data_IF_858822182287
#
_entry.id   IF_858822182287
#
_cell.length_a   1.000
_cell.length_b   1.000
_cell.length_c   1.000
_cell.angle_alpha   90.00
_cell.angle_beta   90.00
_cell.angle_gamma   90.00
#
_symmetry.space_group_name_H-M   'P 1'
#
loop_
_entity.id
_entity.type
_entity.pdbx_description
1 polymer ?
#
# COMPACT_ATOMS: atom_id res chain seq x y z
N UNK A 1 12.52 -0.71 6.29
CA UNK A 1 12.42 -1.43 4.85
C UNK A 1 11.26 -0.62 4.94
N UNK A 2 10.76 -0.19 3.32
CA UNK A 2 9.55 0.14 3.01
C UNK A 2 8.71 -0.69 2.72
N UNK A 3 7.38 -1.35 2.81
CA UNK A 3 6.65 -1.80 2.89
C UNK A 3 5.93 -2.47 1.56
N UNK A 4 4.90 -3.01 1.24
CA UNK A 4 4.09 -3.23 0.21
C UNK A 4 3.34 -2.25 0.02
N UNK A 5 2.78 -1.10 0.49
CA UNK A 5 2.35 0.01 0.48
C UNK A 5 3.45 0.73 -0.12
N UNK A 6 4.42 1.37 0.42
CA UNK A 6 5.21 2.26 0.22
C UNK A 6 5.69 1.75 -1.52
N UNK A 7 6.22 0.62 -1.60
CA UNK A 7 7.02 0.35 -3.04
C UNK A 7 5.45 0.65 -3.88
N UNK A 8 4.34 -0.14 -3.46
CA UNK A 8 3.03 0.37 -4.94
C UNK A 8 3.23 1.76 -4.93
N UNK A 9 2.84 2.73 -4.04
CA UNK A 9 3.50 4.41 -4.08
C UNK A 9 4.40 4.69 -4.90
N UNK A 10 5.52 4.51 -4.91
CA UNK A 10 7.24 4.54 -5.43
C UNK A 10 6.79 4.23 -6.55
N UNK A 11 6.35 2.57 -7.23
CA UNK A 11 6.27 2.31 -8.44
C UNK A 11 4.83 3.10 -9.01
N UNK A 12 3.93 3.95 -8.32
CA UNK A 12 2.48 4.42 -9.27
C UNK A 12 3.79 5.93 -9.45
N UNK A 13 4.41 6.35 -8.79
CA UNK A 13 4.68 7.54 -8.71
C UNK A 13 5.75 7.53 -10.37
N UNK A 14 6.65 7.01 -10.40
CA UNK A 14 7.70 6.52 -11.26
C UNK A 14 6.65 6.35 -12.70
N UNK A 15 5.74 5.19 -12.88
CA UNK A 15 4.90 4.95 -13.66
C UNK A 15 4.53 5.76 -14.15
N UNK A 16 3.01 6.21 -13.38
CA UNK A 16 2.19 7.60 -13.58
C UNK A 16 2.23 9.32 -13.66
N UNK A 17 3.79 9.08 -12.67
CA UNK A 17 3.86 10.63 -12.35
C UNK A 17 3.32 11.05 -10.88
N UNK A 18 3.49 12.35 -10.68
CA UNK A 18 3.48 12.54 -9.00
C UNK A 18 2.23 13.01 -8.68
N UNK A 19 1.34 12.75 -9.35
CA UNK A 19 -0.42 13.10 -8.70
C UNK A 19 -0.57 11.48 -8.80
N UNK A 20 -0.65 10.74 -9.44
CA UNK A 20 -0.81 9.33 -9.13
C UNK A 20 -0.20 8.80 -7.74
N UNK A 21 0.73 8.59 -7.60
CA UNK A 21 1.71 8.71 -6.78
C UNK A 21 1.07 8.95 -5.49
N UNK A 22 0.61 10.06 -4.95
CA UNK A 22 0.28 11.64 -4.10
C UNK A 22 -1.60 10.60 -3.91
N UNK A 23 -2.30 10.37 -4.57
CA UNK A 23 -3.32 10.33 -4.67
C UNK A 23 -3.53 8.32 -4.18
N UNK A 24 -1.98 7.51 -4.30
CA UNK A 24 -2.19 6.29 -4.32
C UNK A 24 -1.76 6.08 -2.94
N UNK A 25 -0.77 7.66 -2.40
CA UNK A 25 -0.64 7.52 -0.74
C UNK A 25 -1.82 7.56 0.10
N UNK A 26 -2.78 8.87 -0.54
CA UNK A 26 -4.10 8.63 -0.17
C UNK A 26 -4.88 7.47 0.39
N UNK A 27 -5.07 6.53 -0.79
CA UNK A 27 -5.46 5.41 -1.35
C UNK A 27 -4.83 4.38 -0.04
N UNK A 28 -3.57 4.61 -0.07
CA UNK A 28 -2.78 3.67 1.61
C UNK A 28 -3.16 4.07 2.70
N UNK A 29 -3.87 5.49 2.86
CA UNK A 29 -4.25 6.53 3.97
C UNK A 29 -5.40 5.22 4.71
N UNK A 30 -6.26 5.35 3.27
CA UNK A 30 -7.59 5.49 3.76
C UNK A 30 -7.50 4.16 3.99
N UNK A 31 -6.83 2.63 3.61
CA UNK A 31 -6.85 1.64 3.70
C UNK A 31 -6.48 1.29 5.43
N UNK A 32 -5.41 2.07 6.02
CA UNK A 32 -4.74 2.43 6.75
C UNK A 32 -6.04 2.56 7.99
N UNK A 33 -7.16 3.46 7.75
CA UNK A 33 -8.07 3.49 8.65
C UNK A 33 -9.42 2.20 8.74
N UNK A 34 -8.92 1.51 7.90
CA UNK A 34 -9.42 0.40 8.26
C UNK A 34 -9.15 -0.42 8.94
N UNK A 35 -7.53 -0.50 9.21
CA UNK A 35 -6.59 -1.36 10.18
C UNK A 35 -7.10 -0.66 11.38
N UNK A 36 -7.59 0.77 11.91
CA UNK A 36 -7.57 1.19 12.76
C UNK A 36 -8.67 0.78 13.27
N UNK A 37 -9.56 1.23 12.45
CA UNK A 37 -11.19 0.90 13.26
C UNK A 37 -11.01 -0.81 13.38
N UNK A 38 -10.45 -1.59 12.82
CA UNK A 38 -10.62 -2.97 13.20
C UNK A 38 -9.60 -3.13 14.36
N UNK A 39 -8.73 -2.73 14.27
CA UNK A 39 -8.16 -2.48 15.95
C UNK A 39 -9.17 -2.17 16.92
N UNK A 40 -9.71 -0.60 16.83
CA UNK A 40 -10.42 -0.45 17.84
C UNK A 40 -11.16 -1.06 18.30
N UNK A 41 -12.00 -1.56 17.35
CA UNK A 41 -13.37 -2.84 18.01
C UNK A 41 -12.69 -3.93 18.11
N UNK A 42 -11.65 -4.45 18.26
CA UNK A 42 -11.06 -5.74 18.67
C UNK A 42 -11.41 -7.09 17.92
N UNK A 43 -11.81 -6.58 16.10
CA UNK A 43 -11.96 -7.67 15.33
C UNK A 43 -10.34 -8.20 15.25
N UNK A 44 -9.09 -7.19 15.54
CA UNK A 44 -7.73 -7.62 14.76
C UNK A 44 -7.16 -8.80 15.99
N UNK A 45 -7.85 -8.76 17.29
CA UNK A 45 -7.30 -9.58 18.05
C UNK A 45 -8.20 -11.01 17.87
N UNK A 46 -9.35 -11.30 17.09
CA UNK A 46 -9.98 -12.46 16.29
C UNK A 46 -9.00 -12.90 15.22
N UNK A 47 -8.35 -11.95 14.19
CA UNK A 47 -7.97 -12.41 13.38
C UNK A 47 -6.24 -12.72 13.66
N UNK A 48 -5.56 -12.01 14.53
CA UNK A 48 -4.40 -12.66 14.99
C UNK A 48 -4.28 -14.13 15.96
N UNK A 49 -5.91 -14.20 15.98
CA UNK A 49 -5.97 -15.56 17.25
C UNK A 49 -5.83 -16.49 16.42
N UNK A 50 -6.15 -16.25 15.30
CA UNK A 50 -6.74 -17.50 14.04
C UNK A 50 -5.56 -17.50 12.93
N UNK A 51 -4.92 -18.26 13.10
CA UNK A 51 -3.85 -18.90 12.10
C UNK A 51 -4.30 -18.63 10.48
N UNK A 52 -5.63 -19.42 10.52
CA UNK A 52 -6.16 -19.63 9.30
C UNK A 52 -6.78 -18.24 8.52
N UNK A 53 -7.41 -17.16 9.42
CA UNK A 53 -8.03 -16.12 9.30
C UNK A 53 -6.21 -15.19 8.43
N UNK A 54 -5.44 -15.23 9.55
CA UNK A 54 -4.11 -14.50 8.64
C UNK A 54 -3.69 -15.20 7.35
N UNK A 55 -3.86 -16.51 7.23
CA UNK A 55 -3.36 -17.45 6.18
C UNK A 55 -3.92 -16.55 4.88
N UNK A 56 -5.52 -16.67 5.12
CA UNK A 56 -6.34 -16.36 4.07
C UNK A 56 -5.87 -15.09 3.72
N UNK A 57 -5.89 -14.18 4.48
CA UNK A 57 -5.11 -12.67 4.21
C UNK A 57 -4.36 -12.32 3.85
N UNK A 58 -3.34 -13.18 3.94
CA UNK A 58 -1.86 -13.01 3.39
C UNK A 58 -2.06 -13.69 2.08
N UNK A 59 -2.54 -14.43 1.57
CA UNK A 59 -2.70 -15.34 0.45
C UNK A 59 -3.54 -14.57 -0.53
N UNK A 60 -4.58 -13.93 0.13
CA UNK A 60 -5.32 -13.28 -0.92
C UNK A 60 -4.38 -11.80 -1.33
N UNK A 61 -3.81 -11.08 -0.53
CA UNK A 61 -2.87 -10.62 -0.56
C UNK A 61 -1.77 -10.10 -1.69
N UNK A 62 -1.26 -11.45 -1.79
CA UNK A 62 -0.26 -12.28 -2.36
C UNK A 62 -0.54 -11.97 -4.05
N UNK A 63 -1.93 -13.10 -3.94
CA UNK A 63 -2.65 -13.08 -5.56
C UNK A 63 -2.65 -12.00 -5.19
N UNK A 64 -3.55 -11.17 -5.38
CA UNK A 64 -3.81 -9.76 -5.58
C UNK A 64 -2.46 -8.98 -6.23
N UNK A 65 -1.43 -8.78 -5.69
CA UNK A 65 0.12 -8.21 -6.10
C UNK A 65 0.43 -8.72 -6.91
N UNK A 66 0.66 -10.25 -7.12
CA UNK A 66 0.95 -11.23 -8.01
C UNK A 66 0.40 -10.43 -9.50
N UNK A 67 -0.99 -10.74 -9.58
CA UNK A 67 -1.84 -10.37 -10.78
C UNK A 67 -1.73 -8.53 -11.14
N UNK A 68 -1.57 -7.97 -10.24
CA UNK A 68 -1.19 -6.84 -10.75
C UNK A 68 -0.05 -6.71 -10.96
N UNK A 69 1.29 -7.31 -10.62
CA UNK A 69 2.62 -7.39 -11.51
C UNK A 69 2.42 -7.95 -12.54
N UNK A 70 1.80 -8.81 -13.06
CA UNK A 70 1.69 -9.69 -14.18
C UNK A 70 0.90 -8.88 -14.91
N UNK A 71 -0.10 -8.12 -15.03
CA UNK A 71 -0.87 -7.10 -15.19
C UNK A 71 -0.08 -6.37 -15.80
N UNK A 72 1.04 -5.26 -15.39
CA UNK A 72 1.42 -4.77 -15.32
C UNK A 72 3.06 -4.76 -16.48
N UNK A 73 2.75 -5.96 -16.62
CA UNK A 73 4.24 -6.78 -17.46
C UNK A 73 3.21 -6.87 -18.90
N UNK A 74 2.72 -7.33 -18.52
CA UNK A 74 2.01 -8.29 -19.62
C UNK A 74 1.09 -7.45 -20.83
N UNK A 75 0.77 -6.34 -19.96
CA UNK A 75 -0.06 -4.95 -20.69
C UNK A 75 0.84 -4.25 -21.43
N UNK A 76 1.20 -3.82 -23.03
CA UNK A 76 1.65 -2.94 -23.47
C UNK A 76 1.08 -1.77 -23.41
N UNK A 77 1.35 -1.22 -23.02
CA UNK A 77 0.35 -0.09 -23.07
C UNK A 77 0.47 0.86 -24.29
N UNK A 78 -0.04 0.75 -24.51
CA UNK A 78 -0.99 2.14 -25.70
C UNK A 78 -0.10 3.46 -24.85
N UNK A 79 0.20 4.36 -26.13
CA UNK A 79 0.31 5.92 -25.72
C UNK A 79 -1.07 6.27 -25.34
N UNK A 80 -1.06 7.12 -24.13
CA UNK A 80 -2.13 7.30 -22.92
C UNK A 80 -2.97 8.05 -24.14
N UNK A 81 -3.83 7.18 -24.16
CA UNK A 81 -5.48 7.74 -24.82
C UNK A 81 -6.09 9.00 -24.21
N UNK A 82 -5.42 9.88 -24.96
CA UNK A 82 -6.49 11.27 -24.23
C UNK A 82 -7.57 10.92 -24.08
N UNK A 83 -8.70 10.34 -24.99
CA UNK A 83 -9.91 9.90 -24.06
C UNK A 83 -10.23 9.35 -22.56
N UNK A 84 -9.27 8.92 -22.26
CA UNK A 84 -9.60 8.35 -20.88
C UNK A 84 -9.13 9.98 -19.79
N UNK A 85 -10.32 9.43 -18.92
CA UNK A 85 -10.11 11.17 -18.40
C UNK A 85 -9.08 10.94 -17.10
N UNK A 86 -8.39 11.96 -16.88
CA UNK A 86 -7.18 12.14 -15.97
C UNK A 86 -7.90 11.37 -14.50
N UNK A 87 -9.03 12.22 -14.51
CA UNK A 87 -9.92 11.52 -13.08
C UNK A 87 -10.10 9.92 -13.08
N UNK A 88 -10.66 9.61 -14.45
CA UNK A 88 -10.70 7.75 -14.19
C UNK A 88 -9.53 7.13 -13.71
N UNK A 89 -8.44 7.42 -14.53
CA UNK A 89 -7.12 7.08 -14.02
C UNK A 89 -6.53 7.20 -12.26
N UNK A 90 -7.08 8.55 -12.12
CA UNK A 90 -6.50 9.19 -10.22
C UNK A 90 -7.48 7.75 -9.55
N UNK A 91 -8.43 7.75 -9.90
CA UNK A 91 -9.56 6.99 -8.76
C UNK A 91 -9.11 5.55 -9.03
N UNK A 92 -8.50 5.01 -10.11
CA UNK A 92 -8.28 3.65 -10.26
C UNK A 92 -6.39 3.66 -9.13
N UNK A 93 -5.72 4.66 -8.97
CA UNK A 93 -5.09 4.65 -7.96
C UNK A 93 -5.00 4.58 -7.02
N UNK A 94 -6.01 5.42 -6.45
CA UNK A 94 -6.79 5.31 -5.12
C UNK A 94 -7.17 4.50 -4.77
N UNK A 95 -8.14 3.46 -5.09
CA UNK A 95 -8.87 2.33 -5.06
C UNK A 95 -7.60 1.28 -4.77
N UNK A 96 -6.88 1.00 -5.99
CA UNK A 96 -5.68 0.26 -5.20
C UNK A 96 -5.07 0.51 -4.68
N UNK A 97 -4.80 1.57 -4.26
CA UNK A 97 -3.46 1.81 -2.84
C UNK A 97 -4.45 1.61 -1.56
N UNK A 98 -5.78 1.99 -1.66
CA UNK A 98 -7.11 1.01 -0.68
C UNK A 98 -6.94 -0.35 -0.37
N UNK A 99 -6.99 -0.75 -1.42
CA UNK A 99 -6.91 -2.60 -1.82
C UNK A 99 -5.47 -3.01 -1.02
N UNK A 100 -4.57 -2.31 -1.55
CA UNK A 100 -2.73 -2.68 -1.07
C UNK A 100 -2.32 -2.77 0.35
N UNK A 101 -3.04 -1.51 1.00
CA UNK A 101 -2.89 -1.44 1.95
C UNK A 101 -4.05 -2.43 3.05
N UNK A 102 -5.58 -2.44 2.90
CA UNK A 102 -6.14 -3.38 3.40
C UNK A 102 -5.24 -4.70 3.25
N UNK A 103 -5.26 -5.20 2.04
CA UNK A 103 -4.22 -6.78 2.37
C UNK A 103 -3.00 -6.75 2.58
N UNK A 104 -2.12 -5.40 3.04
CA UNK A 104 -1.23 -5.35 3.64
C UNK A 104 -1.22 -6.42 5.08
N UNK A 105 -0.45 -7.43 4.87
CA UNK A 105 -0.10 -7.95 6.40
C UNK A 105 0.74 -7.63 6.82
N UNK A 106 1.76 -6.59 6.62
CA UNK A 106 2.65 -5.88 7.28
C UNK A 106 1.72 -4.66 8.29
N UNK A 107 0.80 -4.27 7.64
CA UNK A 107 0.08 -3.15 8.37
C UNK A 107 -0.78 -3.99 9.27
N UNK A 108 -1.31 -4.71 9.28
CA UNK A 108 -2.17 -5.62 9.91
C UNK A 108 -1.32 -5.86 11.23
N UNK A 109 -0.32 -6.66 11.15
CA UNK A 109 0.27 -7.01 12.06
C UNK A 109 0.82 -6.12 13.07
N UNK A 110 1.33 -4.65 12.14
CA UNK A 110 1.64 -3.72 12.76
C UNK A 110 0.38 -3.32 13.98
N UNK A 111 -1.00 -3.20 13.25
CA UNK A 111 -2.31 -2.54 14.14
C UNK A 111 -2.32 -3.53 14.87
N UNK A 112 -2.23 -4.76 15.23
CA UNK A 112 -2.63 -6.07 15.90
C UNK A 112 -1.76 -6.73 16.75
N UNK A 113 -0.61 -6.16 16.51
CA UNK A 113 0.58 -6.65 17.58
C UNK A 113 1.42 -5.54 18.05
N UNK A 114 1.72 -4.53 17.58
CA UNK A 114 2.90 -3.32 17.86
C UNK A 114 1.91 -2.31 18.44
N UNK A 115 0.66 -1.86 17.96
CA UNK A 115 -0.19 -0.74 18.52
C UNK A 115 -0.32 -0.56 19.91
N UNK A 116 -0.55 -2.00 20.24
CA UNK A 116 -1.34 -2.25 21.44
C UNK A 116 -0.63 -2.12 22.70
N UNK A 117 1.15 -2.36 22.18
CA UNK A 117 2.13 -2.19 23.26
C UNK A 117 1.86 -0.55 23.84
N UNK A 118 1.65 0.24 23.06
CA UNK A 118 1.53 1.60 23.43
C UNK A 118 0.32 1.76 24.07
N UNK A 119 -0.86 0.76 24.44
CA UNK A 119 -2.41 1.34 25.66
C UNK A 119 -1.83 1.14 26.38
N UNK A 120 -1.96 2.03 27.50
CA UNK A 120 -2.45 2.37 28.86
C UNK A 120 -3.81 1.71 29.36
N UNK A 121 -4.01 0.19 29.62
CA UNK A 121 -4.66 -0.36 29.92
C UNK A 121 -5.45 -0.28 31.39
N UNK A 122 -4.84 0.67 32.17
CA UNK A 122 -5.13 0.88 33.58
C UNK A 122 -5.84 2.15 33.54
N UNK A 123 -5.74 3.29 32.57
CA UNK A 123 -6.63 4.42 32.04
C UNK A 123 -7.82 4.65 31.41
N UNK A 124 -8.25 2.90 31.10
CA UNK A 124 -9.39 2.82 30.95
C UNK A 124 -9.09 3.20 29.02
N UNK A 125 -10.57 3.07 28.41
CA UNK A 125 -11.04 3.52 26.97
C UNK A 125 -9.79 2.61 26.13
N UNK A 126 -9.76 1.99 26.19
CA UNK A 126 -8.17 1.14 25.15
C UNK A 126 -8.75 1.28 23.87
N UNK A 127 -10.25 1.14 23.49
CA UNK A 127 -10.61 1.51 22.07
C UNK A 127 -10.33 3.06 21.31
N UNK A 128 -10.30 4.47 22.24
CA UNK A 128 -10.48 5.57 21.67
C UNK A 128 -8.72 5.62 21.85
N UNK A 129 -8.00 4.91 22.67
CA UNK A 129 -6.25 4.96 22.59
C UNK A 129 -5.76 4.35 20.96
N UNK A 130 -6.57 3.36 20.96
CA UNK A 130 -5.98 2.92 19.75
C UNK A 130 -6.38 3.58 17.81
N UNK A 131 -7.75 4.44 18.37
CA UNK A 131 -7.72 5.17 17.46
C UNK A 131 -7.21 6.55 17.59
N UNK A 132 -6.56 7.24 18.32
CA UNK A 132 -5.89 8.21 18.71
C UNK A 132 -4.59 7.67 18.17
N UNK A 133 -3.60 6.64 18.78
CA UNK A 133 -2.25 6.33 18.05
C UNK A 133 -2.51 5.86 16.52
N UNK A 134 -3.81 5.36 15.91
CA UNK A 134 -3.89 4.84 15.11
C UNK A 134 -3.81 6.27 13.82
N UNK A 135 -4.41 7.04 14.51
CA UNK A 135 -4.99 8.41 13.25
C UNK A 135 -3.35 8.82 13.53
N UNK A 136 -2.85 8.57 14.49
CA UNK A 136 -1.41 9.61 14.38
C UNK A 136 -0.24 8.77 13.39
N UNK A 137 -0.34 7.65 13.72
CA UNK A 137 0.22 6.68 12.46
C UNK A 137 -0.11 6.83 11.43
N UNK A 138 -1.18 7.21 10.93
CA UNK A 138 -2.02 7.41 9.58
C UNK A 138 -1.22 8.75 9.08
N UNK A 139 -1.26 9.76 9.82
CA UNK A 139 -0.69 11.23 9.68
C UNK A 139 0.50 10.96 9.16
N UNK A 140 1.67 10.69 10.37
CA UNK A 140 2.72 10.29 9.95
C UNK A 140 2.96 9.67 8.84
N UNK A 141 2.12 8.28 8.39
CA UNK A 141 2.92 7.48 7.12
C UNK A 141 2.03 8.56 5.65
N UNK A 142 1.09 9.17 5.78
CA UNK A 142 0.85 10.08 4.88
C UNK A 142 2.05 11.02 4.75
N UNK A 143 2.22 11.57 5.58
CA UNK A 143 3.42 12.93 5.09
C UNK A 143 4.45 11.92 4.57
N UNK A 144 5.02 10.75 5.37
CA UNK A 144 5.96 9.77 4.76
C UNK A 144 5.65 9.63 3.06
N UNK A 145 4.80 8.57 3.28
CA UNK A 145 3.93 8.49 1.70
C UNK A 145 4.33 9.69 0.60
N UNK A 146 3.63 10.41 1.68
CA UNK A 146 3.85 11.49 0.26
C UNK A 146 5.02 12.35 -0.56
N UNK A 147 6.20 12.08 0.90
CA UNK A 147 7.42 12.61 0.50
C UNK A 147 8.20 11.58 -0.29
N UNK A 148 7.96 10.46 -0.35
CA UNK A 148 8.75 9.34 -1.58
C UNK A 148 7.46 9.31 -2.47
N UNK A 149 6.43 9.79 -2.61
CA UNK A 149 5.70 10.17 -3.95
C UNK A 149 6.12 11.40 -5.01
N UNK A 150 6.70 12.28 -4.00
CA UNK A 150 7.25 13.42 -4.86
C UNK A 150 8.33 13.14 -4.97
N UNK A 151 9.43 12.45 -4.18
CA UNK A 151 10.81 12.35 -4.66
C UNK A 151 11.01 11.44 -6.15
N UNK A 152 10.28 10.28 -6.03
CA UNK A 152 10.26 9.31 -7.03
C UNK A 152 9.59 9.72 -8.04
N UNK A 153 8.17 10.37 -8.18
CA UNK A 153 7.97 11.27 -9.32
C UNK A 153 8.74 11.97 -10.13
N UNK A 154 9.56 13.12 -9.16
CA UNK A 154 10.47 14.45 -9.53
C UNK A 154 11.35 13.60 -10.26
N UNK A 155 12.35 12.48 -9.91
CA UNK A 155 13.25 11.67 -10.17
C UNK A 155 12.45 11.20 -11.31
N UNK A 156 11.62 10.23 -11.57
CA UNK A 156 11.21 9.98 -12.81
C UNK A 156 10.49 11.00 -14.10
N UNK A 157 10.28 12.33 -13.70
CA UNK A 157 10.46 12.98 -14.91
C UNK A 157 11.50 13.55 -15.28
N UNK A 158 12.32 13.49 -14.56
CA UNK A 158 13.84 14.41 -14.86
C UNK A 158 14.38 13.00 -15.93
N UNK A 159 14.30 11.63 -15.34
CA UNK A 159 14.38 10.30 -16.61
C UNK A 159 13.31 10.14 -17.69
N UNK A 160 12.58 10.68 -17.50
CA UNK A 160 11.48 10.90 -19.19
C UNK A 160 12.39 10.86 -20.23
N UNK A 161 13.62 12.05 -20.43
CA UNK A 161 13.53 12.09 -21.66
C UNK A 161 14.79 11.09 -22.18
N UNK A 162 14.57 10.28 -21.40
CA UNK A 162 15.74 9.01 -21.89
C UNK A 162 14.64 7.80 -22.14
N UNK A 163 14.84 7.64 -23.63
CA UNK A 163 14.00 6.13 -24.61
C UNK A 163 14.09 4.84 -23.61
N UNK A 164 15.68 4.49 -22.63
CA UNK A 164 15.76 3.34 -22.19
C UNK A 164 14.88 3.56 -20.70
N UNK A 165 14.81 4.34 -20.28
CA UNK A 165 14.31 4.56 -18.62
C UNK A 165 12.78 4.69 -19.03
N UNK A 166 12.09 4.94 -20.15
CA UNK A 166 10.76 4.11 -20.97
C UNK A 166 10.63 3.11 -20.85
N UNK A 167 11.22 2.51 -21.27
CA UNK A 167 11.30 0.72 -21.49
C UNK A 167 11.42 0.25 -20.77
N UNK A 168 12.14 0.39 -19.35
CA UNK A 168 12.63 -0.09 -18.41
C UNK A 168 11.32 0.20 -17.12
N UNK A 169 10.19 1.20 -17.26
CA UNK A 169 9.95 1.80 -16.35
C UNK A 169 8.96 0.63 -15.87
N UNK A 170 8.07 -0.01 -16.79
CA UNK A 170 7.36 -1.23 -16.53
C UNK A 170 7.44 -2.19 -16.27
N UNK A 171 8.97 -2.71 -16.74
CA UNK A 171 9.63 -3.97 -16.26
C UNK A 171 10.02 -3.75 -14.47
N UNK A 172 10.41 -2.25 -13.63
CA UNK A 172 11.01 -1.87 -12.76
C UNK A 172 9.62 -2.07 -11.69
N UNK A 173 8.34 -1.56 -12.18
CA UNK A 173 7.25 -1.31 -11.41
C UNK A 173 6.12 -2.72 -11.68
N UNK A 174 6.38 -3.66 -12.42
CA UNK A 174 5.67 -4.88 -12.49
C UNK A 174 6.78 -6.00 -11.60
N UNK A 175 8.06 -5.97 -11.90
CA UNK A 175 9.01 -6.54 -11.06
C UNK A 175 9.00 -6.20 -9.75
N UNK A 176 8.48 -5.08 -8.70
CA UNK A 176 8.19 -4.18 -7.83
C UNK A 176 6.72 -5.33 -7.42
N UNK A 177 6.01 -5.27 -7.99
CA UNK A 177 4.80 -5.89 -7.78
C UNK A 177 4.88 -7.41 -7.30
N UNK A 178 5.72 -8.27 -8.67
CA UNK A 178 5.55 -9.19 -8.38
C UNK A 178 6.51 -9.99 -6.92
N UNK A 179 7.39 -9.40 -7.02
CA UNK A 179 8.15 -9.41 -5.59
C UNK A 179 8.13 -9.40 -4.20
N UNK A 180 7.17 -8.16 -4.28
CA UNK A 180 6.03 -7.45 -3.14
C UNK A 180 5.09 -9.24 -2.91
N UNK A 181 4.07 -9.80 -3.91
CA UNK A 181 3.68 -10.84 -3.67
C UNK A 181 4.16 -12.02 -3.35
N UNK A 182 5.55 -12.22 -3.70
CA UNK A 182 6.22 -13.27 -3.55
C UNK A 182 6.70 -12.91 -2.07
N UNK A 183 6.87 -11.91 -1.58
CA UNK A 183 7.07 -12.35 -0.09
C UNK A 183 6.29 -11.77 0.60
N UNK A 184 5.27 -11.70 0.36
CA UNK A 184 3.86 -11.45 1.32
C UNK A 184 3.64 -13.13 1.02
N UNK A 185 3.59 -13.60 0.20
CA UNK A 185 3.04 -15.18 0.29
C UNK A 185 4.36 -16.13 1.58
N UNK A 186 5.55 -15.49 0.92
CA UNK A 186 6.70 -16.13 2.08
C UNK A 186 6.74 -15.84 3.27
N UNK A 187 6.26 -14.36 3.74
CA UNK A 187 6.17 -13.97 5.02
C UNK A 187 5.54 -15.15 6.15
N UNK A 188 6.21 -15.57 7.07
CA UNK A 188 6.28 -16.41 7.55
C UNK A 188 5.38 -15.66 9.32
N UNK A 189 4.50 -16.16 9.84
CA UNK A 189 3.66 -15.54 11.32
C UNK A 189 4.86 -16.24 12.55
N UNK A 190 5.78 -14.98 12.89
CA UNK A 190 6.35 -15.22 13.89
C UNK A 190 5.94 -14.99 14.91
#
# INVERSE_FOLDING_TARGET
>A
MPGPAGLYIVAQSIDRGRAAGLVSALGVAVGGLVHVTAAAIGVSALVVSSAAAFTVVKLVGAAYLIGLGLHTLLTRREPVDPAVPSERRLRRSFTQGVVVNVLNPKTALFFLAFLPQFVDRDAGHVGSQLVVLGLVFVAIAVVSDGLWALAAGTASERLRESRRFLAARRWVSGSVFLGLGVVTAAARRH
#
